data_IF_503974387798
#
_entry.id   IF_503974387798
#
_cell.length_a   1.000
_cell.length_b   1.000
_cell.length_c   1.000
_cell.angle_alpha   90.00
_cell.angle_beta   90.00
_cell.angle_gamma   90.00
#
_symmetry.space_group_name_H-M   'P 1'
#
loop_
_entity.id
_entity.type
_entity.pdbx_description
1 polymer ?
#
# COMPACT_ATOMS: atom_id res chain seq x y z
N UNK A 1 91.14 11.51 -14.14
CA UNK A 1 90.65 10.87 -14.82
C UNK A 1 89.98 9.88 -13.52
N UNK A 2 88.80 10.14 -12.97
CA UNK A 2 88.17 9.55 -11.95
C UNK A 2 86.56 10.22 -12.13
N UNK A 3 85.62 8.71 -12.40
CA UNK A 3 84.50 8.95 -12.09
C UNK A 3 83.56 9.18 -10.99
N UNK A 4 83.42 10.20 -10.44
CA UNK A 4 82.40 10.51 -9.03
C UNK A 4 81.02 9.97 -9.30
N UNK A 5 80.17 8.96 -8.83
CA UNK A 5 79.23 8.71 -9.09
C UNK A 5 78.12 9.35 -7.60
N UNK A 6 77.27 10.17 -8.64
CA UNK A 6 76.45 10.79 -7.33
C UNK A 6 75.21 9.79 -6.91
N UNK A 7 75.05 9.24 -5.61
CA UNK A 7 73.71 8.58 -5.68
C UNK A 7 72.95 9.68 -4.85
N UNK A 8 71.76 9.18 -5.93
CA UNK A 8 70.26 10.28 -5.68
C UNK A 8 69.68 9.70 -4.46
N UNK A 9 69.38 9.54 -3.84
CA UNK A 9 68.73 8.88 -3.08
C UNK A 9 67.22 9.84 -2.68
N UNK A 10 66.26 8.90 -3.56
CA UNK A 10 64.94 9.06 -3.38
C UNK A 10 64.08 9.08 -2.25
N UNK A 11 63.54 9.78 -1.86
CA UNK A 11 63.09 9.65 -0.09
C UNK A 11 61.41 9.41 -0.83
N UNK A 12 60.77 8.35 -0.66
CA UNK A 12 59.53 7.93 -1.11
C UNK A 12 58.41 8.72 0.14
N UNK A 13 58.07 9.25 -0.12
CA UNK A 13 57.36 9.30 1.41
C UNK A 13 55.82 8.70 1.03
N UNK A 14 55.84 7.91 1.62
CA UNK A 14 54.31 6.87 1.71
C UNK A 14 53.79 7.98 2.35
N UNK A 15 52.87 8.85 1.80
CA UNK A 15 51.64 9.46 2.41
C UNK A 15 50.01 8.12 2.74
N UNK A 16 50.50 7.87 4.05
CA UNK A 16 48.80 7.01 4.18
C UNK A 16 47.49 7.45 3.13
N UNK A 17 46.71 7.04 1.93
CA UNK A 17 45.86 7.32 1.39
C UNK A 17 44.47 6.65 2.74
N UNK A 18 44.17 7.81 2.73
CA UNK A 18 42.84 7.86 3.74
C UNK A 18 41.37 7.13 2.38
N UNK A 19 41.52 6.29 2.65
CA UNK A 19 40.41 5.21 1.94
C UNK A 19 39.46 5.79 2.34
N UNK A 20 38.93 7.59 1.97
CA UNK A 20 37.54 7.63 2.40
C UNK A 20 36.43 6.24 1.86
N UNK A 21 36.15 5.43 2.76
CA UNK A 21 34.59 4.76 1.94
C UNK A 21 34.06 6.16 2.39
N UNK A 22 32.61 6.18 1.50
CA UNK A 22 31.87 6.86 1.27
C UNK A 22 31.00 6.05 2.78
N UNK A 23 30.72 7.28 3.82
CA UNK A 23 29.59 6.86 4.50
C UNK A 23 28.91 6.38 3.63
N UNK A 24 28.40 4.70 4.14
CA UNK A 24 27.17 4.46 3.69
C UNK A 24 26.16 5.45 4.30
N UNK A 25 25.43 6.26 3.21
CA UNK A 25 24.31 6.61 3.16
C UNK A 25 23.28 6.00 4.12
N UNK A 26 22.72 6.21 5.39
CA UNK A 26 21.91 4.94 6.00
C UNK A 26 20.45 5.12 4.97
N UNK A 27 20.29 4.44 4.86
CA UNK A 27 18.77 4.13 4.14
C UNK A 27 17.96 4.94 4.59
N UNK A 28 17.05 6.21 3.80
CA UNK A 28 16.53 6.86 4.29
C UNK A 28 15.16 6.45 5.06
N UNK A 29 14.96 6.73 6.00
CA UNK A 29 13.25 6.86 6.55
C UNK A 29 12.30 7.12 5.98
N UNK A 30 12.04 5.82 5.24
CA UNK A 30 10.53 6.34 4.51
C UNK A 30 9.38 6.90 5.21
N UNK A 31 8.76 7.81 5.12
CA UNK A 31 7.68 8.75 5.90
C UNK A 31 6.35 9.15 4.90
N UNK A 32 5.90 8.31 4.98
CA UNK A 32 4.62 8.44 3.43
C UNK A 32 3.63 8.71 4.26
N UNK A 33 2.51 9.00 3.19
CA UNK A 33 0.95 9.68 3.59
C UNK A 33 -0.22 8.37 2.03
N UNK A 34 -0.91 7.85 2.52
CA UNK A 34 -1.96 7.21 1.74
C UNK A 34 -2.45 8.47 1.00
N UNK A 35 -3.17 8.43 0.37
CA UNK A 35 -4.03 8.69 -1.04
C UNK A 35 -5.19 8.32 -1.89
N UNK A 36 -6.10 8.02 -0.94
CA UNK A 36 -7.72 7.36 -1.07
C UNK A 36 -8.71 7.85 -2.00
N UNK A 37 -8.43 7.15 -3.36
CA UNK A 37 -9.57 7.63 -4.41
C UNK A 37 -11.02 7.18 -4.53
N UNK A 38 -10.91 5.74 -3.84
CA UNK A 38 -12.16 5.00 -3.46
C UNK A 38 -12.77 6.21 -2.69
N UNK A 39 -14.61 5.94 -3.13
CA UNK A 39 -15.65 6.89 -2.63
C UNK A 39 -14.91 8.48 -2.54
N UNK A 40 -14.09 8.34 -3.73
CA UNK A 40 -13.17 10.08 -2.97
C UNK A 40 -13.02 10.76 -2.12
N UNK A 41 -12.38 10.00 -1.14
CA UNK A 41 -12.18 10.03 0.06
C UNK A 41 -10.82 11.28 0.12
N UNK A 42 -9.99 11.14 -0.66
CA UNK A 42 -8.57 12.00 -0.78
C UNK A 42 -8.90 12.31 -1.77
N UNK A 43 -8.64 12.15 -3.00
CA UNK A 43 -8.58 12.48 -3.89
C UNK A 43 -9.13 11.49 -5.23
N UNK A 44 -9.99 11.83 -6.62
CA UNK A 44 -10.40 13.74 -6.62
C UNK A 44 -11.64 13.83 -5.63
N UNK A 45 -11.55 15.61 -5.47
CA UNK A 45 -13.00 15.63 -4.61
C UNK A 45 -14.16 15.69 -4.25
N UNK A 46 -14.35 15.34 -6.84
CA UNK A 46 -15.79 15.17 -7.05
C UNK A 46 -14.97 14.42 -8.26
N UNK A 47 -16.05 13.96 -8.98
CA UNK A 47 -16.28 13.57 -10.44
C UNK A 47 -16.52 14.54 -11.19
N UNK A 48 -15.87 14.53 -12.49
CA UNK A 48 -16.16 15.26 -13.82
C UNK A 48 -15.41 16.60 -13.66
N UNK A 49 -14.59 16.66 -12.51
CA UNK A 49 -13.59 17.69 -12.62
C UNK A 49 -12.91 17.45 -13.94
N UNK A 50 -12.60 19.00 -13.97
CA UNK A 50 -11.49 19.48 -15.44
C UNK A 50 -10.32 18.83 -14.72
N UNK A 51 -9.36 18.45 -16.32
CA UNK A 51 -7.87 18.33 -16.18
C UNK A 51 -7.28 19.84 -14.37
N UNK A 52 -7.19 21.15 -15.03
CA UNK A 52 -6.84 21.77 -14.29
C UNK A 52 -7.30 21.92 -13.21
N UNK A 53 -8.84 21.20 -12.53
CA UNK A 53 -9.03 21.58 -11.25
C UNK A 53 -8.29 19.85 -10.82
N UNK A 54 -8.20 19.10 -11.62
CA UNK A 54 -7.34 18.07 -10.72
C UNK A 54 -6.28 18.13 -10.42
N UNK A 55 -5.28 18.76 -11.51
CA UNK A 55 -3.80 18.80 -11.29
C UNK A 55 -3.71 19.95 -10.00
N UNK A 56 -4.46 21.01 -9.85
CA UNK A 56 -4.26 21.64 -8.90
C UNK A 56 -4.62 20.86 -7.34
N UNK A 57 -5.27 20.17 -7.41
CA UNK A 57 -5.70 19.43 -5.96
C UNK A 57 -4.47 18.43 -6.11
N UNK A 58 -4.08 17.55 -7.01
CA UNK A 58 -2.77 17.22 -6.96
C UNK A 58 -1.58 17.50 -6.83
N UNK A 59 -1.32 19.03 -7.06
CA UNK A 59 -0.04 20.13 -6.80
C UNK A 59 -0.42 20.68 -5.16
N UNK A 60 -1.45 20.69 -4.33
CA UNK A 60 -2.01 20.88 -3.50
C UNK A 60 -1.31 19.43 -2.36
N UNK A 61 -1.96 18.33 -3.03
CA UNK A 61 -1.70 17.04 -2.16
C UNK A 61 0.23 16.55 -1.88
N UNK A 62 0.87 16.98 -2.96
CA UNK A 62 2.05 16.78 -3.12
C UNK A 62 2.81 18.00 -2.56
N UNK A 63 2.44 19.13 -2.42
CA UNK A 63 3.25 20.30 -1.86
C UNK A 63 2.97 20.20 -0.24
N UNK A 64 1.69 19.82 0.34
CA UNK A 64 1.62 19.36 1.31
C UNK A 64 2.70 18.50 2.30
N UNK A 65 2.68 17.05 1.52
CA UNK A 65 3.57 15.83 1.69
C UNK A 65 4.71 16.55 2.04
N UNK A 66 5.15 16.95 0.86
CA UNK A 66 6.84 17.30 0.71
C UNK A 66 7.03 18.48 2.79
N UNK A 67 5.81 19.58 2.06
CA UNK A 67 6.20 20.48 3.13
C UNK A 67 6.33 20.11 4.59
N UNK A 68 5.56 19.19 4.65
CA UNK A 68 5.56 18.19 6.19
C UNK A 68 6.62 17.52 6.41
N UNK A 69 7.61 17.03 5.95
CA UNK A 69 8.43 16.59 5.91
C UNK A 69 8.19 14.97 5.27
N UNK A 70 7.11 14.19 4.62
CA UNK A 70 7.00 13.36 4.10
C UNK A 70 7.73 13.26 2.63
N UNK A 71 8.29 11.97 2.05
CA UNK A 71 8.86 11.80 1.01
C UNK A 71 8.49 10.81 -0.09
N UNK A 72 7.45 10.11 0.88
CA UNK A 72 6.59 9.07 -0.25
C UNK A 72 5.13 9.44 -0.34
N UNK A 73 4.13 9.11 -1.55
CA UNK A 73 2.63 9.07 -1.45
C UNK A 73 2.22 7.66 -2.26
N UNK A 74 1.61 7.50 -1.52
CA UNK A 74 0.77 5.80 -1.89
C UNK A 74 -0.32 6.20 -2.58
N UNK A 75 0.02 6.02 -3.87
CA UNK A 75 -1.59 6.99 -4.39
C UNK A 75 -2.51 5.26 -4.86
N UNK A 76 -3.64 5.22 -4.30
CA UNK A 76 -4.99 4.35 -5.04
C UNK A 76 -4.92 4.51 -6.13
N UNK A 77 -4.67 3.63 -7.32
CA UNK A 77 -4.92 3.95 -8.68
C UNK A 77 -5.41 2.97 -8.97
N UNK A 78 -6.11 1.61 -8.51
CA UNK A 78 -6.94 0.55 -8.81
C UNK A 78 -7.65 0.45 -7.71
N UNK A 79 -8.98 1.36 -7.43
CA UNK A 79 -9.69 1.14 -6.06
C UNK A 79 -10.68 0.18 -5.41
N UNK A 80 -10.64 -0.68 -7.39
CA UNK A 80 -11.73 -1.32 -7.53
C UNK A 80 -11.68 -1.99 -9.05
N UNK A 81 -12.44 -2.52 -9.85
CA UNK A 81 -11.92 -2.82 -11.48
C UNK A 81 -12.20 -2.02 -12.14
N UNK A 82 -11.29 -0.88 -11.60
CA UNK A 82 -11.37 0.07 -12.46
C UNK A 82 -10.10 0.73 -12.38
N UNK A 83 -9.68 1.76 -12.84
CA UNK A 83 -8.21 2.48 -12.85
C UNK A 83 -8.26 4.04 -13.14
N UNK A 84 -7.42 4.60 -12.13
CA UNK A 84 -6.78 6.08 -12.36
C UNK A 84 -5.90 6.53 -13.28
N UNK A 85 -5.45 5.41 -13.91
CA UNK A 85 -4.65 5.38 -15.18
C UNK A 85 -5.10 5.01 -16.37
N UNK A 86 -4.06 5.18 -17.65
CA UNK A 86 -4.52 4.60 -18.80
C UNK A 86 -4.28 2.87 -18.81
N UNK A 87 -5.34 2.10 -18.93
CA UNK A 87 -5.39 0.85 -19.19
C UNK A 87 -5.92 0.38 -20.23
N UNK A 88 -5.25 -1.10 -20.61
CA UNK A 88 -6.09 -2.32 -21.70
C UNK A 88 -6.86 -2.93 -21.08
N UNK A 89 -6.77 -3.20 -19.63
CA UNK A 89 -7.02 -3.79 -19.01
C UNK A 89 -8.35 -3.87 -18.38
N UNK A 90 -7.99 -2.51 -17.23
CA UNK A 90 -9.04 -2.15 -16.61
C UNK A 90 -9.69 -0.86 -17.10
N UNK A 91 -10.86 -0.57 -16.81
CA UNK A 91 -11.91 0.53 -17.42
C UNK A 91 -11.42 1.27 -16.28
N UNK A 92 -11.53 2.98 -17.30
CA UNK A 92 -11.19 4.22 -16.35
C UNK A 92 -12.59 4.81 -15.41
N UNK A 93 -11.88 4.87 -13.80
CA UNK A 93 -12.90 4.83 -13.04
C UNK A 93 -13.72 5.64 -12.69
N UNK A 94 -15.04 5.15 -12.11
CA UNK A 94 -16.36 5.98 -12.14
C UNK A 94 -15.83 7.13 -11.28
N UNK A 95 -14.73 7.42 -10.00
CA UNK A 95 -14.99 8.50 -9.39
C UNK A 95 -14.09 9.64 -10.51
N UNK A 96 -13.57 9.70 -11.50
CA UNK A 96 -13.17 10.59 -12.17
C UNK A 96 -14.06 11.23 -13.01
N UNK A 97 -14.92 10.75 -13.81
CA UNK A 97 -15.98 11.26 -14.53
C UNK A 97 -17.80 11.00 -14.01
N UNK A 98 -17.52 10.42 -13.09
CA UNK A 98 -19.04 10.01 -13.06
C UNK A 98 -19.34 8.42 -13.52
N UNK A 99 -18.90 8.56 -14.81
CA UNK A 99 -19.38 6.97 -15.54
C UNK A 99 -18.27 6.08 -15.51
N UNK A 100 -17.80 4.69 -14.96
CA UNK A 100 -16.72 3.77 -15.26
C UNK A 100 -16.91 4.12 -17.09
N UNK A 101 -15.52 3.71 -17.26
CA UNK A 101 -15.17 3.72 -18.92
C UNK A 101 -14.88 4.98 -19.63
N UNK A 102 -15.57 5.81 -19.10
CA UNK A 102 -15.52 7.04 -19.95
C UNK A 102 -13.97 7.63 -19.80
N UNK A 103 -13.78 7.72 -20.83
CA UNK A 103 -12.10 8.58 -20.70
C UNK A 103 -12.31 10.16 -19.96
N UNK A 104 -11.47 10.42 -18.97
CA UNK A 104 -11.08 11.76 -18.48
C UNK A 104 -10.77 12.89 -19.34
N UNK A 105 -10.17 12.34 -20.29
CA UNK A 105 -9.55 13.14 -21.31
C UNK A 105 -7.71 13.44 -20.35
N UNK A 106 -7.20 13.44 -19.79
CA UNK A 106 -5.99 12.88 -18.93
C UNK A 106 -5.15 12.12 -18.25
N UNK A 107 -4.47 11.84 -17.91
CA UNK A 107 -3.74 10.68 -17.03
C UNK A 107 -3.55 11.11 -15.71
N UNK A 108 -4.57 10.57 -14.24
CA UNK A 108 -4.33 10.89 -13.20
C UNK A 108 -2.67 10.46 -12.84
N UNK A 109 -2.59 9.36 -12.84
CA UNK A 109 -1.51 8.83 -12.81
C UNK A 109 -0.19 9.76 -12.65
N UNK A 110 0.10 9.72 -14.43
CA UNK A 110 0.75 10.38 -15.18
C UNK A 110 1.30 11.71 -14.57
N UNK A 111 -0.11 12.43 -14.00
CA UNK A 111 0.30 13.69 -13.70
C UNK A 111 -0.06 13.50 -12.14
N UNK A 112 -0.03 13.01 -11.14
CA UNK A 112 0.72 12.70 -9.93
C UNK A 112 2.55 12.58 -9.85
N UNK A 113 2.65 11.21 -10.98
CA UNK A 113 4.09 11.70 -11.17
C UNK A 113 5.08 12.43 -11.40
N UNK A 114 4.47 13.39 -12.20
CA UNK A 114 5.27 14.30 -13.02
C UNK A 114 5.38 15.51 -11.64
N UNK A 115 4.09 15.72 -10.55
CA UNK A 115 4.20 16.62 -9.51
C UNK A 115 4.73 16.41 -8.59
N UNK A 116 5.18 14.92 -8.04
CA UNK A 116 5.88 14.13 -7.02
C UNK A 116 7.77 13.88 -7.54
N UNK A 117 7.60 14.20 -8.69
CA UNK A 117 9.42 13.57 -9.48
C UNK A 117 9.91 15.49 -9.11
N UNK A 118 8.90 16.77 -9.43
CA UNK A 118 9.06 17.66 -9.29
C UNK A 118 9.58 18.08 -7.51
N UNK A 119 9.23 17.47 -6.69
CA UNK A 119 9.42 17.42 -5.49
C UNK A 119 10.10 16.41 -4.65
N UNK A 120 11.09 15.51 -5.69
CA UNK A 120 11.30 14.90 -4.91
C UNK A 120 10.86 13.48 -4.41
N UNK A 121 9.53 13.01 -4.71
CA UNK A 121 8.88 12.43 -3.68
C UNK A 121 8.79 11.42 -4.27
N UNK A 122 8.86 10.00 -3.68
CA UNK A 122 8.24 8.68 -3.98
C UNK A 122 7.08 8.85 -4.39
N UNK A 123 6.67 7.76 -5.44
CA UNK A 123 4.98 7.82 -5.39
C UNK A 123 4.87 6.10 -5.89
N UNK A 124 4.17 5.70 -5.25
CA UNK A 124 3.92 4.12 -5.35
C UNK A 124 2.69 3.83 -5.79
N UNK A 125 2.27 3.13 -6.72
CA UNK A 125 1.10 2.78 -7.02
C UNK A 125 0.11 1.51 -6.68
N UNK A 126 -0.74 2.12 -5.52
CA UNK A 126 -1.38 1.58 -4.54
C UNK A 126 -2.66 0.96 -5.34
N UNK A 127 -2.95 -0.46 -5.29
CA UNK A 127 -4.02 -1.21 -5.78
C UNK A 127 -4.55 -2.51 -4.71
N UNK A 128 -5.93 -2.37 -5.38
CA UNK A 128 -6.73 -3.24 -4.16
C UNK A 128 -6.56 -4.43 -5.51
N UNK A 129 -6.55 -5.91 -4.95
CA UNK A 129 -6.13 -6.47 -6.16
C UNK A 129 -7.64 -7.09 -6.62
N UNK A 130 -8.81 -7.77 -5.49
CA UNK A 130 -9.97 -8.33 -5.71
C UNK A 130 -10.95 -7.51 -5.64
N UNK A 131 -10.92 -6.52 -5.49
CA UNK A 131 -12.27 -5.73 -5.36
C UNK A 131 -12.58 -5.12 -6.92
N UNK A 132 -14.12 -6.01 -7.32
CA UNK A 132 -14.40 -5.21 -8.19
C UNK A 132 -14.70 -3.99 -8.22
N UNK A 133 -16.38 -4.01 -7.67
CA UNK A 133 -16.86 -2.51 -7.07
C UNK A 133 -17.47 -2.59 -5.98
N UNK A 134 -18.06 -1.36 -5.14
CA UNK A 134 -18.89 -1.17 -4.49
C UNK A 134 -19.99 -1.33 -4.55
N UNK A 135 -20.90 -1.63 -3.63
CA UNK A 135 -22.16 -1.58 -4.02
C UNK A 135 -23.02 -0.56 -4.15
N UNK A 136 -22.57 1.02 -4.43
CA UNK A 136 -23.45 2.15 -4.97
C UNK A 136 -22.23 2.12 -6.22
N UNK A 137 -20.96 1.58 -7.10
CA UNK A 137 -20.82 1.49 -8.26
C UNK A 137 -21.71 0.81 -8.88
N UNK A 138 -21.68 1.47 -10.67
CA UNK A 138 -22.38 0.83 -11.49
C UNK A 138 -21.10 0.05 -12.67
N UNK A 139 -21.12 -1.04 -12.79
CA UNK A 139 -20.06 -1.63 -13.64
C UNK A 139 -20.42 -1.39 -15.22
N UNK A 140 -19.36 -1.12 -15.44
CA UNK A 140 -19.23 -0.83 -17.00
C UNK A 140 -20.00 -1.95 -18.09
N UNK A 141 -20.42 -2.18 -19.08
CA UNK A 141 -21.03 -3.44 -19.43
C UNK A 141 -19.98 -3.99 -20.47
N UNK A 142 -19.21 -3.06 -21.47
CA UNK A 142 -17.85 -3.27 -22.10
C UNK A 142 -16.73 -3.73 -21.95
N UNK A 143 -16.69 -4.25 -20.51
CA UNK A 143 -15.95 -4.77 -19.86
C UNK A 143 -15.88 -6.30 -19.59
N UNK A 144 -14.31 -6.86 -19.94
CA UNK A 144 -14.48 -8.71 -19.66
C UNK A 144 -15.04 -9.15 -18.15
N UNK A 145 -15.04 -8.32 -17.14
CA UNK A 145 -15.04 -8.40 -15.94
C UNK A 145 -16.92 -8.25 -15.86
N UNK A 146 -17.64 -7.45 -16.25
CA UNK A 146 -18.88 -7.58 -16.63
C UNK A 146 -19.24 -8.94 -17.33
N UNK A 147 -18.49 -8.94 -18.34
CA UNK A 147 -19.15 -10.64 -19.35
C UNK A 147 -18.64 -11.93 -18.56
N UNK A 148 -17.54 -11.48 -17.38
CA UNK A 148 -17.31 -12.77 -16.79
C UNK A 148 -18.57 -12.82 -16.18
N UNK A 149 -19.19 -11.71 -15.31
CA UNK A 149 -20.34 -11.71 -14.07
C UNK A 149 -21.48 -12.30 -14.69
N UNK A 150 -21.89 -12.31 -15.53
CA UNK A 150 -22.79 -12.39 -16.47
C UNK A 150 -22.99 -14.34 -17.82
N UNK A 151 -21.51 -14.70 -17.63
CA UNK A 151 -21.44 -16.01 -18.46
C UNK A 151 -20.63 -16.99 -17.46
N UNK A 152 -19.87 -16.58 -16.55
CA UNK A 152 -19.08 -17.62 -15.47
C UNK A 152 -19.50 -17.70 -14.22
N UNK A 153 -20.27 -17.85 -13.53
CA UNK A 153 -20.68 -18.23 -11.78
C UNK A 153 -19.93 -17.94 -11.21
N UNK A 154 -18.10 -18.39 -11.57
CA UNK A 154 -17.08 -18.22 -10.53
C UNK A 154 -16.46 -17.58 -10.50
N UNK A 155 -16.11 -16.53 -11.74
CA UNK A 155 -15.13 -15.25 -11.98
C UNK A 155 -15.33 -14.04 -10.89
N UNK A 156 -16.50 -14.00 -11.06
CA UNK A 156 -17.11 -12.72 -10.61
C UNK A 156 -17.98 -12.89 -9.58
N UNK A 157 -18.01 -12.61 -8.18
CA UNK A 157 -19.04 -13.16 -7.68
C UNK A 157 -19.22 -11.90 -6.15
N UNK A 158 -20.07 -11.89 -5.32
CA UNK A 158 -20.83 -11.69 -4.37
C UNK A 158 -19.91 -11.92 -2.72
N UNK A 159 -19.99 -11.80 -1.78
CA UNK A 159 -19.80 -12.65 -0.44
C UNK A 159 -20.49 -13.54 -0.26
N UNK A 160 -21.43 -13.77 -0.92
CA UNK A 160 -22.50 -15.08 -0.55
C UNK A 160 -22.04 -15.91 -1.90
N UNK A 161 -21.06 -15.54 -2.63
CA UNK A 161 -21.08 -16.42 -4.23
C UNK A 161 -22.11 -16.44 -5.03
N UNK A 162 -22.76 -15.31 -4.97
CA UNK A 162 -23.82 -14.94 -6.10
C UNK A 162 -22.78 -14.34 -7.47
N UNK A 163 -23.84 -14.57 -8.63
CA UNK A 163 -23.15 -13.71 -9.57
C UNK A 163 -24.11 -13.25 -11.20
N UNK A 164 -23.84 -12.94 -12.01
CA UNK A 164 -24.84 -12.56 -12.99
C UNK A 164 -25.91 -11.25 -12.40
N UNK A 165 -26.78 -11.33 -12.60
CA UNK A 165 -27.54 -10.13 -13.03
C UNK A 165 -28.52 -9.83 -11.66
N UNK A 166 -28.49 -10.50 -10.65
CA UNK A 166 -28.87 -10.53 -9.01
C UNK A 166 -27.85 -9.85 -8.65
N UNK A 167 -26.55 -10.10 -9.02
CA UNK A 167 -24.77 -9.38 -7.63
C UNK A 167 -24.83 -8.00 -8.27
N UNK A 168 -25.13 -7.47 -9.55
CA UNK A 168 -25.28 -5.98 -9.80
C UNK A 168 -25.32 -5.24 -8.53
N UNK A 169 -26.10 -5.46 -7.89
CA UNK A 169 -26.35 -4.35 -6.31
C UNK A 169 -25.79 -4.69 -5.22
N UNK A 170 -24.57 -5.37 -5.52
CA UNK A 170 -23.91 -5.82 -4.08
C UNK A 170 -22.67 -5.54 -4.57
N UNK A 171 -21.43 -5.33 -3.44
CA UNK A 171 -19.90 -5.59 -3.64
C UNK A 171 -19.83 -6.76 -4.51
N UNK A 172 -18.71 -6.90 -5.54
CA UNK A 172 -18.14 -7.37 -6.16
C UNK A 172 -16.78 -7.91 -6.42
N UNK A 173 -16.58 -9.11 -6.04
CA UNK A 173 -15.17 -9.44 -6.08
C UNK A 173 -14.44 -10.43 -6.74
N UNK A 174 -13.43 -10.57 -7.50
CA UNK A 174 -12.52 -11.46 -8.61
C UNK A 174 -12.17 -12.57 -7.46
N UNK A 175 -12.80 -13.87 -8.00
CA UNK A 175 -12.27 -14.40 -7.21
C UNK A 175 -10.87 -15.31 -7.25
N UNK A 176 -10.65 -15.29 -6.06
CA UNK A 176 -8.71 -15.10 -5.87
C UNK A 176 -8.32 -16.89 -6.77
N UNK A 177 -9.24 -18.04 -6.76
CA UNK A 177 -8.88 -19.13 -7.12
C UNK A 177 -9.10 -19.19 -8.86
N UNK A 178 -9.57 -17.88 -9.69
CA UNK A 178 -9.63 -18.81 -10.76
C UNK A 178 -8.39 -17.61 -11.65
N UNK A 179 -7.41 -18.28 -12.47
CA UNK A 179 -6.51 -18.46 -12.68
C UNK A 179 -6.63 -17.02 -14.10
N UNK A 180 -7.33 -17.03 -14.62
CA UNK A 180 -7.93 -15.86 -15.69
C UNK A 180 -7.86 -14.34 -14.70
N UNK A 181 -8.53 -14.31 -13.16
CA UNK A 181 -8.50 -12.96 -12.76
C UNK A 181 -7.45 -12.65 -12.00
N UNK A 182 -6.55 -14.10 -11.60
CA UNK A 182 -4.91 -13.90 -11.36
C UNK A 182 -4.23 -12.68 -12.42
N UNK A 183 -4.21 -13.44 -14.22
CA UNK A 183 -4.05 -12.84 -14.88
C UNK A 183 -4.33 -11.42 -15.17
N UNK A 184 -5.15 -11.06 -15.05
CA UNK A 184 -6.50 -9.73 -14.94
C UNK A 184 -5.26 -9.25 -14.53
N UNK A 185 -5.14 -9.19 -12.81
CA UNK A 185 -4.34 -8.42 -11.93
C UNK A 185 -3.10 -8.22 -12.13
N UNK A 186 -2.09 -9.45 -12.96
CA UNK A 186 -0.77 -9.60 -12.91
C UNK A 186 -0.63 -9.01 -14.55
N UNK A 187 -1.28 -8.89 -15.73
CA UNK A 187 -1.64 -7.63 -16.51
C UNK A 187 -1.87 -6.30 -16.50
N UNK A 188 -2.21 -5.99 -15.40
CA UNK A 188 -2.45 -4.69 -15.05
C UNK A 188 -1.53 -4.34 -14.18
N UNK A 189 -1.00 -5.38 -13.37
CA UNK A 189 0.59 -5.14 -12.28
C UNK A 189 1.58 -4.52 -13.78
N UNK A 190 1.95 -5.64 -14.35
CA UNK A 190 2.99 -5.13 -15.45
C UNK A 190 2.50 -3.85 -16.33
N UNK A 191 1.33 -3.78 -16.47
CA UNK A 191 1.06 -2.54 -17.46
C UNK A 191 1.95 -1.20 -16.48
N UNK A 192 1.41 -1.31 -15.33
CA UNK A 192 1.70 0.01 -14.86
C UNK A 192 3.46 -0.15 -14.77
N UNK A 193 4.03 -0.73 -14.02
CA UNK A 193 5.84 -1.01 -14.36
C UNK A 193 6.34 -0.84 -15.67
N UNK A 194 5.67 -1.25 -16.97
CA UNK A 194 6.01 -0.76 -17.96
C UNK A 194 6.07 0.69 -18.71
N UNK A 195 4.56 1.04 -17.86
CA UNK A 195 4.50 2.51 -18.67
C UNK A 195 4.46 3.73 -17.70
N UNK A 196 4.95 3.42 -16.73
CA UNK A 196 4.60 4.30 -15.50
C UNK A 196 6.15 4.78 -14.47
N UNK A 197 6.55 5.75 -14.51
CA UNK A 197 7.93 5.80 -13.27
C UNK A 197 7.75 6.23 -11.97
N UNK A 198 6.90 5.15 -11.75
CA UNK A 198 6.47 4.95 -10.35
C UNK A 198 7.78 4.09 -9.74
N UNK A 199 8.31 3.99 -7.68
CA UNK A 199 8.98 3.39 -7.00
C UNK A 199 8.53 1.95 -6.81
N UNK A 200 7.22 1.90 -6.30
CA UNK A 200 6.37 0.51 -6.27
C UNK A 200 5.21 0.35 -6.79
N UNK A 201 4.73 -1.04 -6.38
CA UNK A 201 3.78 -1.44 -6.50
C UNK A 201 3.47 -1.95 -5.10
N UNK A 202 2.49 -1.25 -4.95
CA UNK A 202 1.70 -1.49 -3.27
C UNK A 202 0.17 -2.20 -3.25
N UNK A 203 0.18 -3.42 -2.75
CA UNK A 203 -1.13 -4.15 -2.22
C UNK A 203 -1.50 -3.82 -0.77
N UNK A 204 -2.83 -3.16 -1.07
CA UNK A 204 -3.64 -3.43 0.42
C UNK A 204 -3.96 -4.94 1.16
N UNK A 205 -4.61 -4.55 2.06
CA UNK A 205 -5.03 -5.88 3.22
C UNK A 205 -6.41 -6.82 2.60
N UNK A 206 -6.81 -6.23 1.52
CA UNK A 206 -8.01 -6.96 0.53
C UNK A 206 -7.95 -8.05 -0.17
N UNK A 207 -7.63 -8.89 0.81
CA UNK A 207 -7.76 -10.41 -0.83
C UNK A 207 -8.67 -10.96 -0.34
N UNK A 208 -9.13 -12.33 0.06
CA UNK A 208 -10.37 -12.85 0.93
C UNK A 208 -11.66 -11.85 1.04
N UNK A 209 -12.46 -11.47 1.03
CA UNK A 209 -13.55 -10.90 1.60
C UNK A 209 -14.57 -10.83 2.00
N UNK A 210 -14.59 -12.54 2.71
CA UNK A 210 -15.06 -13.71 3.78
C UNK A 210 -14.41 -14.85 3.71
N UNK A 211 -14.76 -15.54 5.20
CA UNK A 211 -14.80 -16.59 5.09
C UNK A 211 -15.58 -17.77 4.62
N UNK A 212 -16.87 -17.06 4.82
CA UNK A 212 -18.44 -18.16 3.88
C UNK A 212 -17.67 -18.91 3.07
N UNK A 213 -18.26 -20.08 3.25
CA UNK A 213 -17.63 -21.48 2.25
C UNK A 213 -17.86 -21.22 0.98
N UNK A 214 -18.87 -20.65 0.79
CA UNK A 214 -20.00 -20.51 -0.45
C UNK A 214 -19.14 -19.67 -1.44
N UNK A 215 -18.36 -18.83 -0.82
CA UNK A 215 -18.10 -17.74 -1.83
C UNK A 215 -16.87 -18.52 -2.81
N UNK A 216 -16.64 -19.10 -3.04
CA UNK A 216 -15.66 -19.91 -3.97
C UNK A 216 -15.92 -21.48 -3.86
N UNK A 217 -16.81 -21.92 -3.36
CA UNK A 217 -17.37 -23.98 -3.24
C UNK A 217 -17.13 -24.35 -4.64
N UNK A 218 -17.68 -24.10 -5.52
CA UNK A 218 -17.62 -24.35 -7.08
C UNK A 218 -15.87 -24.55 -7.41
N UNK A 219 -15.18 -23.32 -7.22
CA UNK A 219 -13.60 -24.02 -7.79
C UNK A 219 -13.20 -24.51 -6.57
N UNK A 220 -13.71 -24.22 -5.41
CA UNK A 220 -12.89 -25.89 -4.09
C UNK A 220 -13.28 -26.77 -4.83
N UNK A 221 -14.52 -27.30 -4.87
CA UNK A 221 -15.06 -28.80 -5.49
C UNK A 221 -13.93 -29.44 -6.91
N UNK A 222 -14.07 -28.20 -7.75
CA UNK A 222 -12.93 -28.57 -8.97
C UNK A 222 -11.52 -28.48 -8.54
N UNK A 223 -10.81 -28.19 -7.59
CA UNK A 223 -9.47 -28.19 -7.18
C UNK A 223 -9.28 -29.91 -6.69
N UNK A 224 -10.16 -30.64 -6.52
CA UNK A 224 -10.07 -32.23 -5.94
C UNK A 224 -9.41 -31.87 -4.39
N UNK A 225 -9.88 -31.39 -4.14
CA UNK A 225 -9.81 -30.85 -2.41
C UNK A 225 -8.77 -31.39 -1.72
N UNK A 226 -7.34 -31.69 -2.12
CA UNK A 226 -6.39 -32.11 -1.88
C UNK A 226 -5.84 -31.15 -0.83
N UNK A 227 -6.30 -29.99 -0.73
CA UNK A 227 -6.00 -29.57 0.79
C UNK A 227 -6.90 -29.15 1.12
N UNK A 228 -6.94 -28.62 2.88
CA UNK A 228 -7.77 -27.82 3.39
C UNK A 228 -8.74 -26.59 2.83
N UNK A 229 -9.68 -25.90 3.11
CA UNK A 229 -10.14 -24.92 2.57
C UNK A 229 -9.39 -23.53 2.69
N UNK A 230 -9.01 -24.05 3.86
CA UNK A 230 -8.37 -22.84 4.39
C UNK A 230 -6.96 -22.50 3.68
N UNK A 231 -6.09 -23.83 3.59
CA UNK A 231 -4.88 -23.90 2.97
C UNK A 231 -4.72 -23.74 1.40
N UNK A 232 -5.85 -23.68 0.94
CA UNK A 232 -6.34 -23.82 -0.64
C UNK A 232 -6.66 -22.62 -0.47
N UNK A 233 -7.27 -21.74 -0.08
CA UNK A 233 -7.46 -20.32 -0.02
C UNK A 233 -5.77 -19.63 -0.22
N UNK A 234 -5.07 -19.82 1.18
CA UNK A 234 -3.98 -19.12 1.14
C UNK A 234 -3.12 -19.62 0.08
N UNK A 235 -3.29 -20.81 -0.02
CA UNK A 235 -2.54 -20.64 -1.79
C UNK A 235 -2.75 -20.08 -2.81
N UNK A 236 -3.80 -20.09 -3.14
CA UNK A 236 -4.07 -19.07 -4.07
C UNK A 236 -3.42 -17.40 -4.38
N UNK A 237 -3.71 -16.99 -2.72
CA UNK A 237 -3.57 -15.84 -2.58
C UNK A 237 -1.58 -15.88 -2.47
N UNK A 238 -1.10 -16.83 -2.12
CA UNK A 238 0.66 -16.88 -2.21
C UNK A 238 0.74 -17.06 -3.70
N UNK A 239 -0.02 -17.93 -4.98
CA UNK A 239 0.60 -17.88 -6.20
C UNK A 239 0.26 -16.66 -6.34
N UNK A 240 -1.17 -15.57 -6.46
CA UNK A 240 -0.83 -14.44 -6.97
C UNK A 240 0.41 -13.67 -6.46
N UNK A 241 0.75 -13.34 -5.25
CA UNK A 241 1.45 -12.75 -4.46
C UNK A 241 3.21 -12.96 -5.68
N UNK A 242 3.29 -14.13 -5.34
CA UNK A 242 4.53 -14.52 -6.15
C UNK A 242 4.67 -14.47 -7.33
N UNK A 243 3.93 -14.48 -8.24
CA UNK A 243 3.54 -14.57 -9.78
C UNK A 243 3.73 -12.55 -9.87
N UNK A 244 2.94 -11.70 -8.91
CA UNK A 244 3.21 -10.31 -9.18
C UNK A 244 4.74 -10.16 -8.75
N UNK A 245 5.29 -10.31 -7.90
CA UNK A 245 6.58 -10.51 -7.62
C UNK A 245 7.75 -10.40 -8.61
N UNK A 246 7.59 -11.73 -9.06
CA UNK A 246 8.71 -11.75 -10.01
C UNK A 246 8.25 -11.59 -11.58
N UNK A 247 7.18 -10.97 -11.64
CA UNK A 247 6.29 -10.21 -13.12
C UNK A 247 7.12 -8.72 -13.11
N UNK A 248 7.08 -8.28 -11.86
CA UNK A 248 7.94 -7.03 -11.21
C UNK A 248 9.35 -7.02 -11.40
N UNK A 249 9.66 -7.67 -11.06
CA UNK A 249 11.15 -8.07 -10.80
C UNK A 249 11.96 -8.76 -12.39
N UNK A 250 10.96 -8.80 -12.74
CA UNK A 250 11.85 -9.52 -14.43
C UNK A 250 11.42 -8.13 -15.57
N UNK A 251 10.53 -7.39 -15.38
CA UNK A 251 10.60 -6.17 -15.71
C UNK A 251 11.62 -4.60 -15.46
N UNK A 252 11.47 -4.83 -14.21
CA UNK A 252 12.60 -3.91 -13.32
C UNK A 252 13.19 -4.89 -11.96
N UNK A 253 14.25 -5.06 -12.02
CA UNK A 253 15.07 -5.75 -11.03
C UNK A 253 14.79 -4.41 -9.27
N UNK A 254 14.51 -3.13 -9.78
CA UNK A 254 14.73 -2.10 -8.36
C UNK A 254 13.45 -1.44 -8.35
N UNK A 255 12.30 -1.80 -9.03
CA UNK A 255 11.15 -1.40 -8.50
C UNK A 255 10.88 -2.54 -7.38
N UNK A 256 10.07 -1.44 -6.47
CA UNK A 256 9.95 -2.65 -5.14
C UNK A 256 8.23 -2.94 -5.27
N UNK A 257 7.95 -4.08 -4.51
CA UNK A 257 6.92 -4.40 -3.89
C UNK A 257 6.78 -5.02 -3.17
N UNK A 258 5.55 -3.78 -2.55
CA UNK A 258 4.99 -4.12 -0.95
C UNK A 258 3.86 -4.50 -0.91
N UNK A 259 2.90 -4.93 0.42
CA UNK A 259 1.94 -5.16 0.97
C UNK A 259 1.21 -4.53 1.88
N UNK A 260 0.33 -3.89 2.33
CA UNK A 260 -0.47 -3.31 3.60
C UNK A 260 -1.01 -4.29 4.18
N UNK A 261 -0.95 -5.49 5.03
CA UNK A 261 -1.87 -6.18 5.40
C UNK A 261 -2.24 -5.57 6.89
N UNK A 262 -3.57 -6.66 7.46
CA UNK A 262 -3.76 -5.96 8.36
C UNK A 262 -2.99 -5.84 9.58
N UNK A 263 -2.92 -5.10 10.80
CA UNK A 263 -1.81 -4.89 11.72
C UNK A 263 -1.73 -6.27 12.52
N UNK A 264 -3.41 -7.24 12.75
CA UNK A 264 -2.94 -8.30 13.46
C UNK A 264 -2.86 -9.89 12.41
N UNK A 265 -1.79 -10.17 12.78
CA UNK A 265 -1.09 -11.72 12.27
C UNK A 265 -2.20 -12.48 11.83
N UNK A 266 -2.65 -13.34 12.87
CA UNK A 266 -4.08 -14.15 13.24
C UNK A 266 -4.95 -14.28 12.45
N UNK A 267 -5.56 -12.46 11.90
CA UNK A 267 -6.16 -12.06 11.33
C UNK A 267 -6.07 -12.23 9.35
N UNK A 268 -5.16 -11.79 9.47
CA UNK A 268 -4.22 -12.16 8.05
C UNK A 268 -4.53 -13.46 7.74
N UNK A 269 -4.32 -14.10 8.72
CA UNK A 269 -3.74 -15.99 8.18
C UNK A 269 -5.25 -16.69 8.05
N UNK A 270 -5.99 -16.26 9.39
CA UNK A 270 -7.36 -16.84 9.27
C UNK A 270 -8.38 -16.24 8.76
N UNK A 271 -8.52 -15.28 8.60
CA UNK A 271 -9.83 -13.99 7.23
C UNK A 271 -9.40 -13.96 6.55
N UNK A 272 -8.33 -13.62 5.87
CA UNK A 272 -8.08 -12.80 4.88
C UNK A 272 -7.16 -14.21 3.82
N UNK A 273 -6.59 -14.65 4.76
CA UNK A 273 -6.19 -16.02 3.88
C UNK A 273 -4.66 -15.76 3.26
N UNK A 274 -3.89 -14.52 3.77
CA UNK A 274 -3.08 -13.78 3.77
C UNK A 274 -2.03 -14.48 4.48
N UNK A 275 -0.99 -15.45 3.71
CA UNK A 275 0.31 -15.78 4.52
C UNK A 275 1.28 -14.99 4.93
N UNK A 276 1.49 -14.11 5.68
CA UNK A 276 2.39 -13.00 5.83
C UNK A 276 3.76 -13.48 6.48
N UNK A 277 3.38 -14.46 7.30
CA UNK A 277 4.60 -14.90 7.79
C UNK A 277 5.55 -15.84 6.46
N UNK A 278 4.69 -16.40 5.80
CA UNK A 278 5.46 -17.19 4.68
C UNK A 278 5.80 -16.49 3.70
N UNK A 279 5.36 -15.57 3.70
CA UNK A 279 5.92 -13.95 2.31
C UNK A 279 7.24 -13.59 3.12
N UNK A 280 7.60 -13.16 4.63
CA UNK A 280 8.46 -12.58 4.70
C UNK A 280 9.35 -13.85 5.14
N UNK A 281 9.21 -14.90 5.35
CA UNK A 281 10.34 -16.05 5.94
C UNK A 281 10.85 -16.74 4.58
N UNK A 282 9.99 -16.56 3.05
CA UNK A 282 10.24 -16.96 1.59
C UNK A 282 11.11 -15.91 0.76
N UNK A 283 12.16 -16.28 0.04
CA UNK A 283 12.52 -14.88 -0.86
C UNK A 283 11.12 -15.31 -1.74
N UNK A 284 11.33 -14.22 -2.90
CA UNK A 284 10.12 -14.23 -4.24
C UNK A 284 8.83 -13.42 -3.64
N UNK A 285 8.15 -13.59 -2.95
CA UNK A 285 7.49 -12.58 -2.34
C UNK A 285 6.77 -11.49 -2.28
N UNK A 286 7.97 -10.46 -1.68
CA UNK A 286 7.77 -8.86 -1.35
C UNK A 286 9.54 -8.09 -0.81
N UNK A 287 9.45 -6.96 -1.06
CA UNK A 287 10.80 -6.22 -0.67
C UNK A 287 10.51 -5.72 0.65
N UNK A 288 8.88 -5.37 0.99
CA UNK A 288 8.40 -4.48 1.98
C UNK A 288 7.17 -5.30 2.68
N UNK A 289 6.70 -5.08 3.96
CA UNK A 289 5.66 -5.03 4.62
C UNK A 289 5.63 -3.92 5.35
N UNK A 290 3.89 -3.71 5.50
CA UNK A 290 3.65 -2.85 5.80
C UNK A 290 2.52 -2.42 7.09
N UNK A 291 2.27 -3.53 7.52
CA UNK A 291 1.14 -3.98 8.46
C UNK A 291 0.45 -2.55 8.90
N UNK A 292 -1.06 -2.66 8.84
CA UNK A 292 -1.95 -1.60 9.01
C UNK A 292 -2.21 -1.36 10.69
N UNK A 293 -1.25 -1.10 11.41
CA UNK A 293 -1.01 -1.27 13.12
C UNK A 293 -2.08 0.21 13.66
N UNK A 294 -3.62 -0.11 13.08
CA UNK A 294 -4.11 0.87 13.51
C UNK A 294 -4.87 0.85 14.75
N UNK A 295 -3.95 0.48 15.46
CA UNK A 295 -4.33 0.46 17.49
C UNK A 295 -3.40 1.85 18.19
N UNK A 296 -4.31 1.63 19.67
CA UNK A 296 -3.36 2.57 20.44
C UNK A 296 -2.31 1.93 21.21
N UNK A 297 -2.00 2.61 21.94
CA UNK A 297 -1.42 1.78 23.41
C UNK A 297 -1.84 1.16 24.14
N UNK A 298 -3.42 1.46 24.17
CA UNK A 298 -4.42 0.96 25.40
C UNK A 298 -5.33 0.52 24.97
N UNK A 299 -5.12 -0.03 23.73
CA UNK A 299 -5.92 -1.36 22.87
C UNK A 299 -5.90 -2.35 23.53
N UNK A 300 -6.88 -3.38 23.23
CA UNK A 300 -6.92 -4.66 23.81
C UNK A 300 -5.53 -5.48 23.04
N UNK A 301 -5.14 -5.10 21.85
CA UNK A 301 -4.53 -5.28 21.07
C UNK A 301 -3.33 -4.34 20.20
N UNK A 302 -2.08 -3.90 21.79
CA UNK A 302 -1.52 -2.41 22.13
C UNK A 302 -1.21 -2.61 20.41
N UNK A 303 -0.95 -1.70 20.64
CA UNK A 303 0.32 -0.76 19.72
C UNK A 303 1.95 -1.46 19.36
N UNK A 304 2.43 -0.97 20.64
CA UNK A 304 3.63 -1.23 21.02
C UNK A 304 4.02 -3.04 20.72
N UNK A 305 3.45 -3.74 21.41
CA UNK A 305 2.84 -5.45 21.29
C UNK A 305 2.95 -5.90 20.22
N UNK A 306 2.16 -5.42 19.47
CA UNK A 306 2.06 -5.29 17.55
C UNK A 306 2.86 -5.11 17.07
N UNK A 307 3.75 -4.01 17.34
CA UNK A 307 4.59 -3.46 16.35
C UNK A 307 6.06 -4.45 16.42
N UNK A 308 6.25 -4.91 18.00
CA UNK A 308 7.48 -6.07 18.38
C UNK A 308 6.88 -6.88 17.66
N UNK A 309 6.06 -7.95 17.74
CA UNK A 309 5.72 -8.59 17.01
C UNK A 309 6.48 -8.71 15.50
N UNK A 310 5.69 -7.68 14.89
CA UNK A 310 5.87 -7.73 13.38
C UNK A 310 7.82 -7.19 13.39
N UNK A 311 8.41 -6.24 14.30
CA UNK A 311 9.85 -6.49 14.11
C UNK A 311 10.69 -7.83 13.99
N UNK A 312 10.03 -8.43 15.16
CA UNK A 312 10.66 -9.52 15.79
C UNK A 312 10.62 -10.52 14.43
N UNK A 313 9.18 -10.51 13.58
CA UNK A 313 9.09 -11.37 12.23
C UNK A 313 10.48 -10.91 11.19
N UNK A 314 10.03 -9.87 10.33
CA UNK A 314 10.89 -9.36 9.88
C UNK A 314 12.41 -8.83 9.94
N UNK A 315 12.86 -8.84 11.18
CA UNK A 315 14.58 -9.12 11.50
C UNK A 315 15.19 -10.25 11.44
N UNK A 316 14.29 -11.48 10.38
CA UNK A 316 14.89 -12.74 10.22
C UNK A 316 14.72 -12.99 8.54
N UNK A 317 14.74 -11.87 8.00
CA UNK A 317 14.44 -11.58 6.34
C UNK A 317 14.76 -10.50 6.21
N UNK A 318 15.20 -10.30 4.57
CA UNK A 318 15.43 -8.80 3.67
C UNK A 318 14.44 -8.30 3.55
N UNK A 319 13.29 -8.56 4.20
CA UNK A 319 12.47 -7.90 3.87
C UNK A 319 12.08 -6.50 4.55
N UNK A 320 11.74 -5.38 4.38
CA UNK A 320 11.80 -4.18 4.73
C UNK A 320 10.20 -3.79 5.54
N UNK A 321 10.39 -3.52 7.21
CA UNK A 321 9.35 -3.26 7.75
C UNK A 321 8.84 -1.85 7.76
N UNK A 322 7.94 -1.54 7.21
CA UNK A 322 7.24 0.02 7.76
C UNK A 322 6.03 -0.33 8.01
N UNK A 323 5.29 0.62 8.95
CA UNK A 323 4.47 0.70 10.00
C UNK A 323 3.07 1.58 9.59
N UNK A 324 2.16 1.06 8.94
CA UNK A 324 1.05 1.95 8.65
C UNK A 324 0.42 2.47 10.01
N UNK A 325 -0.33 4.03 9.99
CA UNK A 325 -0.67 4.08 11.36
C UNK A 325 -1.95 5.09 10.86
N UNK A 326 -2.35 4.68 11.81
CA UNK A 326 -4.06 5.56 11.49
C UNK A 326 -4.41 7.46 11.86
N UNK A 327 -3.90 8.25 11.02
CA UNK A 327 -4.65 9.12 11.30
C UNK A 327 -6.02 9.40 11.37
N UNK A 328 -6.67 8.85 10.59
CA UNK A 328 -8.87 8.67 10.46
C UNK A 328 -8.79 8.71 11.83
N UNK A 329 -8.20 8.19 12.79
CA UNK A 329 -8.44 7.90 14.55
C UNK A 329 -8.81 9.12 15.19
N UNK A 330 -7.80 10.18 15.14
CA UNK A 330 -7.42 10.95 15.46
C UNK A 330 -8.90 12.09 16.07
N UNK A 331 -9.47 12.04 17.90
CA UNK A 331 -10.76 12.17 17.76
C UNK A 331 -12.08 11.00 17.64
N UNK A 332 -11.83 10.17 17.67
CA UNK A 332 -12.65 9.39 17.01
C UNK A 332 -12.59 8.14 18.44
N UNK A 333 -13.70 7.49 18.63
CA UNK A 333 -13.80 6.34 19.38
C UNK A 333 -13.91 5.27 19.00
N UNK A 334 -12.79 4.08 19.45
CA UNK A 334 -12.33 2.82 19.04
C UNK A 334 -12.76 2.13 20.22
N UNK A 335 -13.96 1.27 18.81
CA UNK A 335 -14.98 0.76 20.00
C UNK A 335 -14.51 -0.54 19.81
N UNK A 336 -13.79 -1.20 19.39
CA UNK A 336 -12.79 -2.22 18.88
C UNK A 336 -12.01 -2.68 19.85
N UNK A 337 -11.24 -1.42 20.40
CA UNK A 337 -10.38 -1.03 21.68
C UNK A 337 -10.13 -1.95 22.95
N UNK A 338 -11.43 -1.78 23.39
CA UNK A 338 -11.54 -2.47 24.60
C UNK A 338 -12.18 -1.15 25.65
N UNK A 339 -11.98 -1.77 26.59
CA UNK A 339 -12.62 -0.66 27.61
C UNK A 339 -11.45 0.59 28.04
N UNK A 340 -10.28 -0.02 28.13
CA UNK A 340 -9.07 1.20 28.56
C UNK A 340 -8.60 1.94 27.05
N UNK A 341 -8.73 1.48 25.99
CA UNK A 341 -8.42 1.86 24.84
C UNK A 341 -9.42 2.82 23.68
N UNK A 342 -10.47 2.76 24.26
CA UNK A 342 -11.78 2.95 23.33
C UNK A 342 -11.67 4.58 23.47
N UNK A 343 -11.35 5.66 24.47
CA UNK A 343 -11.03 6.87 24.23
C UNK A 343 -10.13 7.24 24.24
N UNK A 344 -9.15 6.70 23.62
CA UNK A 344 -8.00 7.03 23.51
C UNK A 344 -7.38 8.30 22.51
N UNK A 345 -8.00 7.80 21.38
CA UNK A 345 -7.87 8.70 20.18
C UNK A 345 -8.51 10.29 20.71
N UNK A 346 -9.25 9.90 21.77
CA UNK A 346 -10.34 11.40 22.23
C UNK A 346 -9.07 12.10 23.31
N UNK A 347 -8.74 11.51 23.91
CA UNK A 347 -7.95 12.06 25.23
C UNK A 347 -6.63 12.43 24.53
N UNK A 348 -5.96 11.37 24.13
CA UNK A 348 -4.19 11.28 23.50
C UNK A 348 -4.01 11.60 22.22
N UNK A 349 -5.06 11.68 21.42
CA UNK A 349 -4.98 11.88 19.91
C UNK A 349 -4.17 13.12 19.14
N UNK A 350 -4.00 13.93 20.43
CA UNK A 350 -3.23 15.73 20.08
C UNK A 350 -1.41 14.96 19.86
N UNK A 351 -1.20 13.80 20.42
CA UNK A 351 0.26 13.31 20.42
C UNK A 351 0.47 12.04 20.17
N UNK A 352 -0.64 11.31 20.28
CA UNK A 352 -0.79 9.76 19.62
C UNK A 352 0.30 9.06 18.77
N UNK A 353 0.13 9.96 17.24
CA UNK A 353 0.82 9.37 16.00
C UNK A 353 2.02 9.52 16.37
N UNK A 354 2.61 11.13 16.92
CA UNK A 354 4.16 11.40 17.05
C UNK A 354 4.67 10.46 18.27
N UNK A 355 4.15 9.66 19.21
CA UNK A 355 4.32 8.59 19.89
C UNK A 355 5.15 7.51 19.42
N UNK A 356 3.84 7.02 18.75
CA UNK A 356 3.81 6.18 17.36
C UNK A 356 5.10 5.70 16.57
N UNK A 357 5.20 7.17 16.41
CA UNK A 357 6.49 6.98 15.39
C UNK A 357 7.87 7.37 16.08
N UNK A 358 8.00 8.02 16.83
CA UNK A 358 8.79 7.75 18.05
C UNK A 358 9.11 6.46 18.63
N UNK A 359 7.92 5.47 18.98
CA UNK A 359 8.47 4.15 19.05
C UNK A 359 9.15 3.06 17.57
N UNK A 360 8.61 3.90 16.95
CA UNK A 360 9.22 3.19 15.68
C UNK A 360 10.17 3.15 15.53
N UNK A 361 10.80 4.37 15.96
CA UNK A 361 12.31 4.76 15.72
C UNK A 361 13.18 4.49 16.47
N UNK A 362 12.17 3.99 18.10
CA UNK A 362 13.26 3.83 19.42
C UNK A 362 13.26 2.14 19.08
N UNK A 363 12.88 1.34 18.36
CA UNK A 363 13.26 -0.21 18.07
C UNK A 363 14.53 -0.48 17.70
N UNK A 364 15.24 -1.61 18.37
CA UNK A 364 16.16 -1.91 18.33
C UNK A 364 16.66 -2.37 17.21
N UNK A 365 18.06 -1.78 16.65
CA UNK A 365 18.40 -2.81 15.16
C UNK A 365 18.09 -2.54 13.85
N UNK A 366 17.18 -1.22 13.97
CA UNK A 366 16.80 -0.93 12.19
C UNK A 366 15.52 -1.77 12.67
N UNK A 367 14.80 -2.19 12.98
CA UNK A 367 14.03 -3.25 12.93
C UNK A 367 13.10 -2.66 12.05
N UNK A 368 12.57 -1.40 12.34
CA UNK A 368 11.93 -0.63 11.35
C UNK A 368 12.05 0.37 10.22
N UNK A 369 11.94 0.65 9.09
CA UNK A 369 12.72 1.58 8.13
C UNK A 369 11.70 2.61 7.88
N UNK A 370 10.32 3.14 8.44
CA UNK A 370 9.86 3.77 8.27
C UNK A 370 8.17 3.93 8.58
N UNK A 371 7.01 4.59 8.30
CA UNK A 371 6.06 4.35 8.28
C UNK A 371 5.37 5.37 7.08
N UNK A 372 3.89 4.74 7.36
CA UNK A 372 2.75 5.91 6.82
C UNK A 372 1.79 6.14 7.24
N UNK A 373 1.08 7.41 7.26
CA UNK A 373 -0.03 7.61 7.55
C UNK A 373 -1.49 7.50 6.66
N UNK A 374 -2.49 6.80 7.13
CA UNK A 374 -3.21 7.03 7.04
C UNK A 374 -4.51 7.51 7.25
N UNK A 375 -5.37 8.50 6.63
CA UNK A 375 -4.77 9.12 5.01
C UNK A 375 -4.75 10.64 5.25
N UNK A 376 -4.59 11.36 3.77
CA UNK A 376 -4.39 12.33 3.66
C UNK A 376 -5.04 13.62 4.13
N UNK A 377 -6.61 12.81 3.80
CA UNK A 377 -7.81 13.73 4.31
C UNK A 377 -7.92 13.83 5.70
N UNK A 378 -7.63 13.08 6.48
CA UNK A 378 -7.90 13.20 7.68
C UNK A 378 -6.84 13.93 8.47
N UNK A 379 -5.43 14.25 8.00
CA UNK A 379 -4.01 14.80 8.09
C UNK A 379 -4.80 16.70 7.87
N UNK A 380 -4.92 16.51 6.56
CA UNK A 380 -5.01 17.87 5.58
C UNK A 380 -6.45 18.36 5.41
N UNK A 381 -7.80 17.76 5.55
CA UNK A 381 -9.09 18.44 5.44
C UNK A 381 -9.60 17.45 6.32
N UNK A 382 -9.02 18.12 7.59
CA UNK A 382 -10.17 16.93 8.87
C UNK A 382 -11.66 17.72 9.07
N UNK A 383 -12.29 16.43 9.83
CA UNK A 383 -13.65 17.19 9.94
C UNK A 383 -13.77 18.17 10.71
N UNK A 384 -14.94 19.18 11.12
CA UNK A 384 -15.16 20.35 11.62
C UNK A 384 -15.10 20.15 13.57
N UNK A 385 -15.01 18.59 13.77
CA UNK A 385 -15.42 18.31 15.19
C UNK A 385 -14.28 17.55 15.80
N UNK A 386 -13.42 17.25 14.71
CA UNK A 386 -12.11 16.81 15.50
C UNK A 386 -10.55 17.78 15.20
N UNK A 387 -10.92 19.10 14.02
CA UNK A 387 -10.16 19.99 13.70
C UNK A 387 -8.98 20.56 14.76
N UNK A 388 -9.63 20.70 15.80
CA UNK A 388 -8.32 21.41 16.94
C UNK A 388 -7.39 20.46 17.33
N UNK A 389 -8.15 18.86 17.70
CA UNK A 389 -7.41 17.70 17.90
C UNK A 389 -6.00 17.01 16.68
N UNK A 390 -6.34 17.18 15.85
CA UNK A 390 -5.64 16.78 14.69
C UNK A 390 -4.68 18.26 14.07
N UNK A 391 -4.79 19.67 14.44
CA UNK A 391 -4.16 20.33 14.16
C UNK A 391 -3.09 20.37 15.12
N UNK A 392 -3.72 19.72 16.57
CA UNK A 392 -2.40 19.95 17.91
C UNK A 392 -1.39 18.36 17.28
N UNK A 393 -1.57 17.77 17.02
CA UNK A 393 -1.30 16.20 16.22
C UNK A 393 -0.10 16.95 15.58
N UNK A 394 -0.62 17.24 14.26
CA UNK A 394 -0.15 17.69 13.44
C UNK A 394 1.53 18.41 13.70
N UNK A 395 1.20 19.72 14.75
CA UNK A 395 1.89 20.37 14.76
C UNK A 395 3.29 20.02 15.90
N UNK A 396 2.67 18.35 16.75
CA UNK A 396 4.02 17.66 17.37
C UNK A 396 4.03 16.91 16.33
N UNK A 397 3.78 16.18 15.32
CA UNK A 397 4.25 15.22 14.10
C UNK A 397 5.31 16.29 13.73
N UNK A 398 5.30 17.33 13.26
CA UNK A 398 6.14 18.38 12.95
C UNK A 398 7.53 18.99 13.27
N UNK A 399 7.43 18.43 14.59
CA UNK A 399 8.68 18.32 15.13
C UNK A 399 9.88 17.59 15.18
N UNK A 400 8.63 16.45 14.61
CA UNK A 400 9.98 14.85 14.30
C UNK A 400 10.02 14.50 13.25
N UNK A 401 9.27 15.31 12.30
CA UNK A 401 9.35 15.05 10.69
C UNK A 401 10.18 15.69 9.47
N UNK A 402 10.78 16.93 10.04
CA UNK A 402 11.61 17.41 9.93
C UNK A 402 13.04 16.99 10.01
#
# INVERSE_FOLDING_TARGET
MKKLLQKLLFLLVLLPGMLLFPAQAGELELRGVWVSTVYQLDYPSASGLSAGELEAQARVIVDQAKSWGFNAVFLQVRPAGDAFYRSDFDPWSVWLTGTQGQDPGYDPLQLMIDLARERDLRIEAWINPYRVKTPTQTLDTDTIVYQWLMEQDEYVVTTQGESGEAALSQALYLNPAIDENQALILNGVKELVQNYDIDAIHFDDYFYPTTDVVFDSKAYEKSGKELSLDDWRRNNVNTLIHKVYEAIKAIDENMEFGISPQGNIDINYNKQYADVKYWIENEGYLDYIMPQVYYGFKNSVPFAATVEEWADLASQSDVDLYIGLAAYKIGQEDQWAGEAGMDEWIVDGGDLLKRQVEFCRDLQGDSCKGFALYNYGALFQPEQSVKELVEEEKENLKTILK
#
